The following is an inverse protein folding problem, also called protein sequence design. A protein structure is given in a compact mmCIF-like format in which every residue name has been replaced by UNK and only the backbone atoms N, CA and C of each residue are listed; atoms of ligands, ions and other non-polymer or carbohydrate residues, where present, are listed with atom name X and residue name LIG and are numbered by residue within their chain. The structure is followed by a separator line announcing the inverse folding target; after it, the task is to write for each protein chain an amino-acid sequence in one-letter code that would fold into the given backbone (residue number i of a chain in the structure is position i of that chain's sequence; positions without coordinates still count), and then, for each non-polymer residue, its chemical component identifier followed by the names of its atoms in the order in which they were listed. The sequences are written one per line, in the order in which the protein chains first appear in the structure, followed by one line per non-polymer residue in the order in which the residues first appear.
data_IF_789611249960
#
_entry.id   IF_789611249960
#
_cell.length_a   1.000
_cell.length_b   1.000
_cell.length_c   1.000
_cell.angle_alpha   90.00
_cell.angle_beta   90.00
_cell.angle_gamma   90.00
#
_symmetry.space_group_name_H-M   'P 1'
#
loop_
_entity.id
_entity.type
_entity.pdbx_description
1 polymer ?
#
# COMPACT_ATOMS: atom_id res chain seq x y z
N UNK A 1 57.20 11.58 -8.58
CA UNK A 1 56.22 11.16 -9.84
C UNK A 1 54.89 10.47 -9.42
N UNK A 2 53.84 10.81 -8.69
CA UNK A 2 52.62 10.26 -8.32
C UNK A 2 51.85 10.10 -9.70
N UNK A 3 51.24 8.55 -9.80
CA UNK A 3 50.81 8.39 -10.97
C UNK A 3 49.54 8.37 -10.21
N UNK A 4 48.39 9.69 -11.05
CA UNK A 4 47.03 9.43 -10.38
C UNK A 4 46.33 8.37 -11.51
N UNK A 5 46.06 7.79 -10.48
CA UNK A 5 45.20 6.21 -10.57
C UNK A 5 43.56 7.03 -11.23
N UNK A 6 43.70 6.74 -12.32
CA UNK A 6 42.62 6.85 -13.49
C UNK A 6 41.03 5.81 -12.75
N UNK A 7 40.14 6.43 -11.71
CA UNK A 7 38.89 5.94 -11.56
C UNK A 7 38.24 5.74 -12.72
N UNK A 8 37.51 4.89 -13.21
CA UNK A 8 36.82 4.66 -14.21
C UNK A 8 35.92 5.01 -13.85
N UNK A 9 35.04 6.00 -14.59
CA UNK A 9 33.67 6.46 -13.88
C UNK A 9 32.52 4.93 -14.06
N UNK A 10 31.99 4.16 -13.06
CA UNK A 10 31.02 3.21 -13.23
C UNK A 10 30.01 3.79 -14.48
N UNK A 11 29.93 1.93 -14.84
CA UNK A 11 29.17 2.16 -15.93
C UNK A 11 27.73 2.52 -16.13
N UNK A 12 27.00 3.40 -17.03
CA UNK A 12 25.37 3.92 -16.83
C UNK A 12 24.62 2.63 -16.16
N UNK A 13 24.04 3.37 -15.23
CA UNK A 13 23.13 2.44 -14.64
C UNK A 13 21.77 2.19 -15.79
N UNK A 14 21.40 1.04 -15.89
CA UNK A 14 20.25 0.73 -17.38
C UNK A 14 19.11 0.68 -16.54
N UNK A 15 18.15 0.26 -17.26
CA UNK A 15 16.61 1.22 -16.89
C UNK A 15 16.14 -0.10 -15.79
N UNK A 16 16.66 -1.72 -17.03
CA UNK A 16 16.55 -2.14 -16.00
C UNK A 16 17.02 -2.87 -14.44
N UNK A 17 18.14 -1.98 -14.35
CA UNK A 17 18.56 -1.76 -13.09
C UNK A 17 17.84 -1.03 -11.89
N UNK A 18 17.52 0.03 -12.86
CA UNK A 18 16.39 1.22 -12.00
C UNK A 18 15.00 0.50 -11.26
N UNK A 19 14.92 -0.35 -12.49
CA UNK A 19 12.88 -1.01 -12.48
C UNK A 19 13.25 -1.92 -11.16
N UNK A 20 14.84 -2.79 -11.64
CA UNK A 20 15.16 -3.92 -10.45
C UNK A 20 15.10 -2.83 -9.02
N UNK A 21 15.75 -2.50 -8.79
CA UNK A 21 15.93 -1.52 -7.53
C UNK A 21 14.54 -0.78 -7.16
N UNK A 22 13.84 -0.07 -7.52
CA UNK A 22 12.17 0.26 -7.36
C UNK A 22 11.80 -1.00 -7.57
N UNK A 23 11.52 -2.48 -7.77
CA UNK A 23 10.56 -3.55 -7.26
C UNK A 23 11.34 -3.93 -5.85
N UNK A 24 12.42 -3.83 -5.68
CA UNK A 24 12.98 -4.56 -4.50
C UNK A 24 13.23 -3.69 -3.25
N UNK A 25 12.87 -2.35 -3.52
CA UNK A 25 12.22 -1.33 -2.73
C UNK A 25 10.77 -1.08 -2.15
N UNK A 26 9.96 -1.05 -3.35
CA UNK A 26 8.65 -1.45 -3.07
C UNK A 26 8.42 -2.73 -2.12
N UNK A 27 8.87 -3.96 -2.44
CA UNK A 27 8.61 -5.11 -1.79
C UNK A 27 9.61 -5.20 -0.58
N UNK A 28 10.35 -4.26 0.27
CA UNK A 28 10.88 -4.39 1.23
C UNK A 28 10.08 -3.61 1.76
N UNK A 29 9.31 -2.48 1.59
CA UNK A 29 8.10 -1.76 1.81
C UNK A 29 6.97 -2.78 2.70
N UNK A 30 6.92 -4.05 1.88
CA UNK A 30 5.04 -5.04 2.52
C UNK A 30 5.96 -5.67 3.47
N UNK A 31 5.46 -5.55 4.69
CA UNK A 31 5.76 -6.65 6.16
C UNK A 31 5.38 -8.09 5.64
N UNK A 32 6.84 -8.44 6.67
CA UNK A 32 7.05 -10.42 5.49
C UNK A 32 6.19 -11.14 5.92
N UNK A 33 5.05 -10.99 6.42
CA UNK A 33 3.95 -11.94 7.20
C UNK A 33 2.97 -11.47 6.12
N UNK A 34 2.88 -10.43 5.11
CA UNK A 34 1.79 -10.12 4.06
C UNK A 34 2.69 -10.44 2.35
N UNK A 35 4.14 -10.90 2.90
CA UNK A 35 4.33 -11.63 1.33
C UNK A 35 4.03 -12.99 0.73
N UNK A 36 3.64 -13.27 -0.40
CA UNK A 36 3.70 -14.05 -0.72
C UNK A 36 4.82 -14.97 -0.61
N UNK A 37 4.66 -16.80 -0.61
CA UNK A 37 5.50 -17.74 -0.64
C UNK A 37 6.21 -17.20 -2.12
N UNK A 38 4.90 -18.02 -3.24
CA UNK A 38 5.06 -18.04 -4.44
C UNK A 38 4.21 -17.06 -5.12
N UNK A 39 4.48 -16.75 -6.37
CA UNK A 39 3.24 -16.05 -7.26
C UNK A 39 3.09 -17.00 -8.06
N UNK A 40 1.51 -17.24 -7.86
CA UNK A 40 1.17 -18.09 -8.90
C UNK A 40 1.45 -18.27 -10.41
N UNK A 41 0.88 -19.14 -11.41
CA UNK A 41 1.12 -18.63 -12.75
C UNK A 41 -0.47 -17.51 -13.49
N UNK A 42 -0.33 -17.28 -14.29
CA UNK A 42 -1.74 -16.58 -14.39
C UNK A 42 -2.94 -18.19 -14.77
N UNK A 43 -2.37 -18.82 -15.58
CA UNK A 43 -2.96 -19.98 -16.11
C UNK A 43 -3.88 -20.66 -14.69
N UNK A 44 -3.23 -20.87 -13.45
CA UNK A 44 -3.43 -20.88 -12.77
C UNK A 44 -4.45 -20.40 -11.82
N UNK A 45 -4.05 -19.05 -11.63
CA UNK A 45 -4.63 -17.97 -10.68
C UNK A 45 -5.22 -16.94 -11.55
N UNK A 46 -5.86 -17.18 -12.58
CA UNK A 46 -6.44 -15.89 -13.69
C UNK A 46 -6.90 -14.92 -12.84
N UNK A 47 -7.64 -14.63 -11.91
CA UNK A 47 -8.17 -13.50 -10.93
C UNK A 47 -7.09 -12.94 -9.59
N UNK A 48 -6.50 -12.19 -10.16
CA UNK A 48 -6.01 -11.70 -8.47
C UNK A 48 -7.14 -11.95 -7.10
N UNK A 49 -8.38 -11.38 -7.78
CA UNK A 49 -8.95 -11.01 -6.84
C UNK A 49 -9.59 -12.31 -5.84
N UNK A 50 -10.03 -13.40 -7.10
CA UNK A 50 -10.18 -14.34 -6.59
C UNK A 50 -8.80 -15.45 -5.76
N UNK A 51 -7.87 -15.14 -6.10
CA UNK A 51 -6.71 -15.57 -5.48
C UNK A 51 -7.04 -15.13 -4.50
N UNK A 52 -6.59 -13.29 -3.93
CA UNK A 52 -6.79 -13.02 -2.50
C UNK A 52 -7.79 -13.15 -2.14
N UNK A 53 -8.72 -13.72 -2.32
CA UNK A 53 -9.78 -14.12 -1.42
C UNK A 53 -10.16 -15.65 -0.42
N UNK A 54 -9.29 -16.31 -1.38
CA UNK A 54 -9.36 -17.82 -0.84
C UNK A 54 -7.80 -18.24 -0.68
N UNK A 55 -6.51 -17.29 -0.42
CA UNK A 55 -5.14 -17.46 -0.30
C UNK A 55 -5.10 -17.22 1.28
N UNK A 56 -5.85 -16.86 1.91
CA UNK A 56 -6.24 -16.81 3.72
C UNK A 56 -5.08 -15.94 4.37
N UNK A 57 -4.67 -15.09 3.73
CA UNK A 57 -3.58 -14.39 4.04
C UNK A 57 -4.44 -13.29 5.04
N UNK A 58 -5.86 -12.49 4.87
CA UNK A 58 -6.64 -11.58 5.29
C UNK A 58 -7.58 -12.58 6.29
N UNK A 59 -7.92 -12.35 7.35
CA UNK A 59 -8.62 -12.67 8.18
C UNK A 59 -10.53 -12.22 7.34
N UNK A 60 -11.37 -13.15 7.92
CA UNK A 60 -12.38 -12.90 8.11
C UNK A 60 -13.15 -11.62 7.64
N UNK A 61 -12.77 -11.34 8.85
CA UNK A 61 -12.99 -9.89 9.21
C UNK A 61 -12.07 -8.27 8.21
N UNK A 62 -11.17 -8.42 7.79
CA UNK A 62 -10.11 -7.91 6.87
C UNK A 62 -11.05 -8.12 5.68
N UNK A 63 -11.59 -9.53 5.36
CA UNK A 63 -12.31 -9.55 3.93
C UNK A 63 -13.67 -8.71 4.11
N UNK A 64 -14.21 -8.70 5.18
CA UNK A 64 -15.32 -7.79 5.51
C UNK A 64 -15.35 -6.63 5.02
N UNK A 65 -14.06 -5.79 5.65
CA UNK A 65 -13.99 -4.54 5.79
C UNK A 65 -13.91 -4.05 4.27
N UNK A 66 -12.64 -5.42 3.36
CA UNK A 66 -12.40 -5.00 2.14
C UNK A 66 -13.12 -5.04 0.90
N UNK A 67 -14.19 -5.96 1.34
CA UNK A 67 -15.65 -6.55 -0.15
C UNK A 67 -16.57 -5.41 0.69
N UNK A 68 -16.88 -4.37 1.23
CA UNK A 68 -17.67 -3.63 1.08
C UNK A 68 -17.60 -2.61 0.52
N UNK A 69 -18.46 -2.93 -0.88
CA UNK A 69 -18.29 -2.61 -1.72
C UNK A 69 -19.05 -0.53 -1.75
N UNK A 70 -19.90 -0.19 -0.55
CA UNK A 70 -19.83 0.97 -0.39
C UNK A 70 -19.27 1.49 0.65
N UNK A 71 -19.28 2.85 0.60
CA UNK A 71 -17.67 3.46 0.65
C UNK A 71 -18.96 4.50 2.42
N UNK A 72 -20.17 4.44 1.78
CA UNK A 72 -20.59 5.35 2.72
C UNK A 72 -21.26 4.09 4.11
N UNK A 73 -21.03 2.98 3.50
CA UNK A 73 -21.18 2.53 4.99
C UNK A 73 -20.04 2.20 5.71
N UNK A 74 -18.50 1.79 5.20
CA UNK A 74 -17.51 1.79 6.10
C UNK A 74 -17.49 3.67 6.47
N UNK A 75 -17.57 5.05 5.83
CA UNK A 75 -17.68 6.33 6.56
C UNK A 75 -18.55 5.81 7.86
N UNK A 76 -19.97 5.63 7.94
CA UNK A 76 -20.83 5.29 8.99
C UNK A 76 -20.00 4.48 10.02
N UNK A 77 -19.69 3.47 9.83
CA UNK A 77 -18.97 2.75 10.51
C UNK A 77 -18.24 3.30 11.63
N UNK A 78 -16.97 4.43 10.80
CA UNK A 78 -15.66 5.17 11.08
C UNK A 78 -16.33 6.21 11.96
N UNK A 79 -17.26 7.16 11.34
CA UNK A 79 -18.09 8.19 12.19
C UNK A 79 -18.35 7.92 13.97
N UNK A 80 -19.11 6.43 13.68
CA UNK A 80 -19.51 6.10 15.03
C UNK A 80 -18.36 5.47 15.63
N UNK A 81 -17.33 5.04 15.36
CA UNK A 81 -16.25 4.47 16.19
C UNK A 81 -16.42 2.81 16.17
N UNK A 82 -17.31 2.42 15.26
CA UNK A 82 -17.41 0.40 14.90
C UNK A 82 -16.25 0.07 14.49
N UNK A 83 -15.45 0.80 13.43
CA UNK A 83 -14.52 0.16 12.89
C UNK A 83 -13.52 1.83 13.44
N UNK A 84 -12.24 1.38 13.60
CA UNK A 84 -11.21 2.44 13.62
C UNK A 84 -10.71 2.29 12.24
N UNK A 85 -10.17 3.54 11.88
CA UNK A 85 -9.39 4.04 10.96
C UNK A 85 -8.10 2.91 10.47
N UNK A 86 -7.62 2.89 11.84
CA UNK A 86 -6.41 2.23 11.53
C UNK A 86 -7.02 0.20 11.52
N UNK A 87 -7.92 0.40 11.49
CA UNK A 87 -8.40 -1.47 11.64
C UNK A 87 -8.49 -1.39 9.56
N UNK A 88 -9.35 -0.22 9.59
CA UNK A 88 -9.50 -0.30 8.03
C UNK A 88 -8.77 0.06 7.38
N UNK A 89 -7.80 0.96 7.25
CA UNK A 89 -6.49 1.17 6.94
C UNK A 89 -5.35 0.50 6.33
N UNK A 90 -5.38 -0.40 7.79
CA UNK A 90 -4.58 -1.61 7.74
C UNK A 90 -5.27 -3.14 6.87
N UNK A 91 -6.27 -3.54 6.77
CA UNK A 91 -7.15 -4.29 5.85
C UNK A 91 -6.98 -3.93 4.56
N UNK A 92 -7.10 -2.80 3.85
CA UNK A 92 -7.19 -2.41 2.60
C UNK A 92 -5.19 -2.74 2.09
N UNK A 93 -4.43 -2.02 3.02
CA UNK A 93 -3.06 -1.74 3.00
C UNK A 93 -2.47 -3.27 2.53
N UNK A 94 -3.18 -4.58 3.49
CA UNK A 94 -2.73 -5.76 3.05
C UNK A 94 -3.06 -6.65 2.15
N UNK A 95 -4.47 -6.21 1.91
CA UNK A 95 -5.24 -6.20 0.21
C UNK A 95 -4.31 -5.91 -0.90
N UNK A 96 -4.30 -4.82 -0.85
CA UNK A 96 -3.15 -3.90 -1.62
C UNK A 96 -1.64 -4.49 -1.91
N UNK A 97 -1.23 -4.78 -0.78
CA UNK A 97 0.54 -5.80 -0.85
C UNK A 97 0.23 -6.66 -1.24
N UNK A 98 -0.84 -7.76 -1.19
CA UNK A 98 -0.81 -8.96 -1.78
C UNK A 98 -1.18 -8.82 -3.12
N UNK A 99 -2.42 -7.63 -3.89
CA UNK A 99 -2.52 -7.52 -5.32
C UNK A 99 -1.48 -6.87 -5.96
N UNK A 100 -0.37 -5.96 -5.35
CA UNK A 100 0.99 -5.92 -5.87
C UNK A 100 1.69 -6.55 -6.31
N UNK A 101 1.89 -7.34 -5.14
CA UNK A 101 2.48 -9.05 -5.44
C UNK A 101 2.34 -9.48 -6.90
N UNK A 102 1.40 -9.52 -6.93
CA UNK A 102 0.40 -10.26 -8.43
C UNK A 102 0.18 -9.79 -9.19
N UNK A 103 0.33 -8.47 -9.48
CA UNK A 103 -0.35 -7.30 -10.56
C UNK A 103 0.91 -6.25 -10.61
N UNK A 104 1.74 -6.06 -9.88
CA UNK A 104 2.87 -4.57 -9.56
C UNK A 104 2.13 -3.38 -10.21
N UNK A 105 0.46 -3.26 -9.44
CA UNK A 105 -0.38 -2.14 -9.67
C UNK A 105 0.28 -0.67 -8.57
N UNK A 106 1.24 -1.12 -7.72
CA UNK A 106 1.69 0.22 -6.90
C UNK A 106 3.13 0.75 -7.66
N UNK A 107 3.02 2.02 -7.08
CA UNK A 107 4.41 2.78 -7.76
C UNK A 107 4.68 2.62 -6.66
N UNK A 108 4.19 3.35 -5.19
CA UNK A 108 4.48 4.26 -4.04
C UNK A 108 3.89 3.13 -3.09
N UNK A 109 4.34 2.70 -2.24
CA UNK A 109 3.58 2.28 -0.50
C UNK A 109 4.19 2.95 0.26
N UNK A 110 3.09 3.47 0.70
CA UNK A 110 2.50 4.82 1.73
C UNK A 110 1.67 4.07 3.49
N UNK A 111 2.22 3.01 3.49
CA UNK A 111 2.08 2.32 4.57
C UNK A 111 2.05 2.84 5.96
N UNK A 112 3.68 3.07 6.48
CA UNK A 112 3.67 3.57 7.73
C UNK A 112 3.03 5.37 7.96
N UNK A 113 3.22 5.66 6.66
CA UNK A 113 2.37 7.40 6.80
C UNK A 113 0.80 7.37 6.99
N UNK A 114 0.09 5.97 5.97
CA UNK A 114 -1.47 6.13 6.29
C UNK A 114 -1.74 5.31 7.76
N UNK A 115 -0.93 4.56 8.15
CA UNK A 115 -1.07 3.88 9.05
C UNK A 115 -1.30 5.02 10.80
N UNK A 116 0.04 6.26 10.32
CA UNK A 116 0.19 7.33 11.39
C UNK A 116 -0.83 7.85 11.36
N UNK A 117 -1.24 8.19 9.84
CA UNK A 117 -2.59 9.61 10.27
C UNK A 117 -3.67 8.73 10.41
N UNK A 118 -3.99 7.49 10.59
CA UNK A 118 -5.19 6.61 10.41
C UNK A 118 -5.24 6.38 12.25
N UNK A 119 -4.35 6.30 12.87
CA UNK A 119 -4.29 6.84 14.09
C UNK A 119 -4.52 8.04 14.83
N UNK A 120 -3.70 9.37 14.09
CA UNK A 120 -4.21 10.46 14.67
C UNK A 120 -5.51 10.87 14.40
N UNK A 121 -6.47 10.50 13.18
CA UNK A 121 -7.85 10.41 13.23
C UNK A 121 -8.51 9.86 14.15
N UNK A 122 -8.11 8.75 14.63
CA UNK A 122 -8.86 7.60 15.62
C UNK A 122 -8.66 8.29 17.04
N UNK A 123 -7.35 8.68 17.25
CA UNK A 123 -6.89 9.21 18.35
C UNK A 123 -7.86 11.30 18.56
N UNK A 124 -8.40 11.96 17.27
CA UNK A 124 -9.37 13.08 17.37
C UNK A 124 -10.18 12.48 17.46
N UNK A 125 -11.00 11.33 16.77
CA UNK A 125 -12.59 10.94 17.12
C UNK A 125 -12.54 10.51 19.03
N UNK A 126 -12.02 10.04 18.90
CA UNK A 126 -12.03 9.36 20.29
C UNK A 126 -11.91 10.70 21.62
N UNK A 127 -11.00 11.64 21.19
CA UNK A 127 -10.58 12.91 22.36
C UNK A 127 -12.35 13.72 21.71
N UNK A 128 -12.42 14.18 20.87
CA UNK A 128 -13.70 15.11 20.48
C UNK A 128 -14.54 14.51 20.24
N UNK A 129 -15.03 13.58 19.76
CA UNK A 129 -16.31 12.67 19.20
C UNK A 129 -16.78 13.61 18.19
N UNK A 130 -15.40 13.63 17.51
CA UNK A 130 -16.53 14.35 16.40
C UNK A 130 -15.16 13.70 14.95
N UNK A 131 -15.92 13.73 13.88
CA UNK A 131 -14.86 13.25 12.36
C UNK A 131 -14.13 14.52 12.15
N UNK A 132 -13.14 14.28 11.36
CA UNK A 132 -12.19 15.65 11.11
C UNK A 132 -12.82 16.15 9.39
N UNK A 133 -13.35 15.31 8.79
CA UNK A 133 -14.26 15.66 7.87
C UNK A 133 -15.35 14.42 7.33
N UNK A 134 -15.85 14.95 5.77
CA UNK A 134 -16.51 13.69 5.18
C UNK A 134 -15.88 12.33 4.94
N UNK A 135 -14.61 12.12 4.57
CA UNK A 135 -14.12 10.81 4.67
C UNK A 135 -13.02 10.79 5.75
N UNK A 136 -13.13 10.76 6.90
CA UNK A 136 -13.00 10.58 7.99
C UNK A 136 -12.33 9.31 8.04
N UNK A 137 -11.20 8.75 7.39
CA UNK A 137 -10.43 7.53 8.29
C UNK A 137 -10.44 6.58 7.08
N UNK A 138 -11.30 6.85 6.09
CA UNK A 138 -11.24 6.17 4.77
C UNK A 138 -10.06 6.06 4.10
N UNK A 139 -9.21 4.75 3.41
CA UNK A 139 -8.20 4.79 2.97
C UNK A 139 -8.20 5.56 1.29
N UNK A 140 -7.49 6.05 1.05
CA UNK A 140 -7.95 6.41 -1.10
C UNK A 140 -6.73 5.90 -1.41
N UNK A 141 -6.25 5.73 -2.68
CA UNK A 141 -4.87 5.25 -3.41
C UNK A 141 -5.11 6.70 -4.46
N UNK A 142 -4.51 6.71 -4.63
CA UNK A 142 -3.74 8.37 -5.86
C UNK A 142 -3.23 7.92 -6.82
N UNK A 143 -3.51 8.38 -7.98
CA UNK A 143 -2.89 7.63 -9.00
C UNK A 143 -1.60 8.60 -8.93
N UNK A 144 -0.31 8.29 -9.88
CA UNK A 144 1.12 8.64 -9.86
C UNK A 144 1.41 10.28 -10.50
N UNK A 145 0.35 10.23 -11.25
CA UNK A 145 0.22 11.74 -12.36
C UNK A 145 0.01 12.85 -11.67
N UNK A 146 -0.37 13.19 -9.68
CA UNK A 146 -0.14 13.99 -8.88
C UNK A 146 0.94 13.67 -7.82
N UNK A 147 1.81 14.83 -8.16
CA UNK A 147 2.63 15.16 -6.92
C UNK A 147 2.24 14.72 -5.37
N UNK A 148 2.88 13.80 -4.88
CA UNK A 148 3.16 13.96 -3.20
C UNK A 148 4.24 14.53 -2.58
N UNK A 149 4.13 15.11 -1.84
CA UNK A 149 5.33 15.90 -1.13
C UNK A 149 6.34 14.34 -0.50
N UNK A 150 7.10 14.14 -0.85
CA UNK A 150 8.58 13.58 -0.69
C UNK A 150 8.35 12.19 -1.30
N UNK A 151 7.45 11.73 -2.08
CA UNK A 151 7.32 10.75 -2.78
C UNK A 151 7.56 10.82 -4.64
N UNK A 152 7.96 10.13 -4.97
CA UNK A 152 8.65 9.39 -6.57
C UNK A 152 7.15 9.74 -7.53
N UNK A 153 7.26 10.51 -8.67
CA UNK A 153 6.00 10.60 -9.75
C UNK A 153 6.69 10.65 -11.14
N UNK A 154 6.36 9.89 -12.03
CA UNK A 154 6.42 9.42 -13.00
C UNK A 154 6.17 10.55 -14.39
N UNK A 155 4.93 11.46 -13.97
CA UNK A 155 4.50 12.12 -15.10
C UNK A 155 5.05 13.09 -14.74
N UNK A 156 5.93 14.16 -14.08
CA UNK A 156 6.03 15.43 -13.97
C UNK A 156 6.93 16.19 -14.71
#
# INVERSE_FOLDING_TARGET
MMQLQQMSDPAPETYLDRAAAKRAHQLAQIPAEWRLASIPSVSSAPSALAYIRSHGLLTTEELHITETCDAAVLLHKLARGELSSLQVVRAFAKRAAIAHQLTTCCTEILFDEAFAEAQRLDDVLARTGKTVGPLHGLPVSIKDCLDIKGKDSTVS
#
